data_IF_109987007823
#
_entry.id   IF_109987007823
#
_cell.length_a   1.000
_cell.length_b   1.000
_cell.length_c   1.000
_cell.angle_alpha   90.00
_cell.angle_beta   90.00
_cell.angle_gamma   90.00
#
_symmetry.space_group_name_H-M   'P 1'
#
loop_
_entity.id
_entity.type
_entity.pdbx_description
1 polymer ?
#
# COMPACT_ATOMS: atom_id res chain seq x y z
N UNK A 1 -36.80 -19.36 48.51
CA UNK A 1 -37.10 -17.88 49.04
C UNK A 1 -35.65 -17.13 48.06
N UNK A 2 -35.97 -15.79 47.70
CA UNK A 2 -34.49 -15.17 46.61
C UNK A 2 -33.13 -14.82 47.71
N UNK A 3 -32.46 -14.22 47.29
CA UNK A 3 -32.10 -13.60 46.14
C UNK A 3 -30.54 -13.91 45.33
N UNK A 4 -30.28 -13.26 44.17
CA UNK A 4 -30.77 -12.50 43.44
C UNK A 4 -29.49 -10.93 43.15
N UNK A 5 -28.08 -11.55 42.25
CA UNK A 5 -27.67 -10.35 41.99
C UNK A 5 -26.75 -10.25 40.81
N UNK A 6 -27.19 -9.01 39.53
CA UNK A 6 -26.22 -8.21 38.71
C UNK A 6 -25.89 -8.91 37.03
N UNK A 7 -27.07 -9.23 36.29
CA UNK A 7 -26.64 -9.36 34.84
C UNK A 7 -26.47 -8.12 34.03
N UNK A 8 -24.92 -7.74 33.99
CA UNK A 8 -24.20 -6.46 33.01
C UNK A 8 -25.52 -6.50 31.65
N UNK A 9 -25.98 -5.44 31.93
CA UNK A 9 -26.81 -4.92 30.22
C UNK A 9 -25.47 -4.08 29.55
N UNK A 10 -25.26 -5.51 28.22
CA UNK A 10 -24.93 -4.38 27.41
C UNK A 10 -25.77 -3.17 26.67
N UNK A 11 -25.26 -2.13 26.52
CA UNK A 11 -26.14 -1.08 25.52
C UNK A 11 -26.41 -1.68 24.20
N UNK A 12 -27.58 -2.16 24.30
CA UNK A 12 -28.57 -1.99 22.65
C UNK A 12 -28.10 -0.78 21.80
N UNK A 13 -27.29 -0.54 20.51
CA UNK A 13 -27.41 0.72 19.99
C UNK A 13 -29.01 0.14 19.16
N UNK A 14 -29.78 1.00 19.39
CA UNK A 14 -30.76 1.24 18.81
C UNK A 14 -30.67 2.23 17.51
N UNK A 15 -30.08 1.55 16.49
CA UNK A 15 -30.48 2.30 15.12
C UNK A 15 -32.15 3.00 15.09
N UNK A 16 -32.11 3.81 14.70
CA UNK A 16 -33.36 4.66 14.42
C UNK A 16 -33.70 3.83 12.98
N UNK A 17 -35.21 3.44 13.03
CA UNK A 17 -35.67 2.85 11.54
C UNK A 17 -35.49 4.25 10.29
N UNK A 18 -34.83 5.49 10.95
CA UNK A 18 -34.84 6.49 9.65
C UNK A 18 -33.27 6.48 8.72
N UNK A 19 -32.51 5.57 9.57
CA UNK A 19 -30.94 5.02 8.92
C UNK A 19 -31.37 4.67 7.65
N UNK A 20 -32.67 3.63 7.97
CA UNK A 20 -32.73 2.00 7.17
C UNK A 20 -33.36 2.54 5.45
N UNK A 21 -33.42 3.92 5.54
CA UNK A 21 -34.13 4.67 4.17
C UNK A 21 -32.82 5.66 3.62
N UNK A 22 -32.03 4.86 3.79
CA UNK A 22 -31.02 5.68 2.81
C UNK A 22 -31.08 5.24 0.89
N UNK A 23 -31.41 6.02 0.63
CA UNK A 23 -32.20 5.81 -0.77
C UNK A 23 -31.30 4.70 -1.59
N UNK A 24 -31.95 3.69 -2.35
CA UNK A 24 -31.23 2.57 -3.24
C UNK A 24 -30.76 3.92 -4.35
N UNK A 25 -29.64 3.48 -5.01
CA UNK A 25 -28.80 4.76 -5.32
C UNK A 25 -29.22 4.02 -6.58
N UNK A 26 -29.75 4.93 -7.87
CA UNK A 26 -30.51 5.36 -8.84
C UNK A 26 -29.25 4.62 -9.61
N UNK A 27 -29.52 3.75 -10.74
CA UNK A 27 -28.25 3.37 -11.53
C UNK A 27 -27.93 4.54 -12.31
N UNK A 28 -27.12 5.45 -12.15
CA UNK A 28 -26.34 6.28 -12.73
C UNK A 28 -25.55 5.84 -13.93
N UNK A 29 -26.77 4.65 -14.96
CA UNK A 29 -26.52 5.30 -16.69
C UNK A 29 -25.71 5.71 -16.97
N UNK A 30 -24.20 6.30 -16.51
CA UNK A 30 -22.98 6.63 -16.94
C UNK A 30 -23.16 5.95 -18.83
N UNK A 31 -23.31 6.96 -19.82
CA UNK A 31 -23.26 6.77 -21.13
C UNK A 31 -21.78 5.59 -21.31
N UNK A 32 -21.78 4.46 -21.51
CA UNK A 32 -20.44 4.21 -22.18
C UNK A 32 -19.91 4.66 -23.22
N UNK A 33 -19.74 6.14 -23.40
CA UNK A 33 -19.06 6.33 -24.38
C UNK A 33 -18.32 5.97 -25.13
N UNK A 34 -18.08 4.99 -26.45
CA UNK A 34 -17.56 4.30 -27.02
C UNK A 34 -16.79 5.22 -27.06
N UNK A 35 -15.13 5.02 -26.50
CA UNK A 35 -14.36 5.68 -26.93
C UNK A 35 -13.18 5.22 -27.78
N UNK A 36 -14.27 4.94 -28.90
CA UNK A 36 -14.07 4.70 -30.63
C UNK A 36 -12.92 6.06 -30.97
N UNK A 37 -11.94 6.29 -30.06
CA UNK A 37 -10.49 6.95 -30.83
C UNK A 37 -10.16 6.02 -31.60
N UNK A 38 -9.99 6.34 -32.32
CA UNK A 38 -8.60 5.58 -32.89
C UNK A 38 -7.65 6.28 -32.17
N UNK A 39 -6.78 5.08 -31.01
CA UNK A 39 -5.89 5.60 -30.56
C UNK A 39 -4.82 5.94 -31.72
N UNK A 40 -4.29 6.97 -32.21
CA UNK A 40 -3.21 7.65 -32.93
C UNK A 40 -2.30 7.18 -31.52
N UNK A 41 -1.46 6.30 -32.50
CA UNK A 41 -0.23 5.80 -31.71
C UNK A 41 1.40 6.49 -31.95
N UNK A 42 0.53 7.24 -30.59
CA UNK A 42 2.06 8.30 -30.84
C UNK A 42 3.68 8.20 -31.09
N UNK A 43 3.96 8.33 -32.00
CA UNK A 43 4.95 8.03 -32.52
C UNK A 43 6.51 7.75 -31.00
N UNK A 44 6.56 6.53 -30.95
CA UNK A 44 7.40 5.99 -29.83
C UNK A 44 8.69 6.29 -29.42
N UNK A 45 9.50 7.47 -28.75
CA UNK A 45 10.40 8.13 -29.79
C UNK A 45 11.45 7.16 -29.07
N UNK A 46 12.43 7.30 -30.62
CA UNK A 46 13.66 6.52 -30.68
C UNK A 46 14.92 6.25 -29.79
N UNK A 47 14.72 6.77 -28.22
CA UNK A 47 15.74 6.47 -26.92
C UNK A 47 14.61 5.48 -26.55
N UNK A 48 14.00 4.74 -26.71
CA UNK A 48 12.84 3.80 -25.56
C UNK A 48 14.18 2.47 -25.16
N UNK A 49 13.93 2.90 -24.19
CA UNK A 49 14.29 1.76 -22.82
C UNK A 49 13.56 0.37 -23.60
N UNK A 50 14.49 -0.78 -22.69
CA UNK A 50 13.39 -2.07 -23.39
C UNK A 50 12.22 -2.55 -22.91
N UNK A 51 12.41 -1.88 -21.82
CA UNK A 51 10.38 -2.23 -21.64
C UNK A 51 9.56 -1.61 -22.16
N UNK A 52 9.53 -0.43 -22.71
CA UNK A 52 8.75 0.60 -23.92
C UNK A 52 8.35 -0.50 -24.88
N UNK A 53 9.24 -1.13 -25.64
CA UNK A 53 9.75 -1.86 -26.56
C UNK A 53 9.12 -3.40 -26.19
N UNK A 54 8.87 -4.03 -24.95
CA UNK A 54 8.18 -5.14 -24.29
C UNK A 54 6.44 -4.74 -24.40
N UNK A 55 6.30 -3.55 -23.90
CA UNK A 55 5.03 -2.86 -23.05
C UNK A 55 4.11 -2.48 -24.50
N UNK A 56 4.94 -1.73 -25.60
CA UNK A 56 4.05 -1.36 -26.85
C UNK A 56 3.72 -2.83 -27.44
N UNK A 57 4.63 -3.98 -27.91
CA UNK A 57 4.48 -5.03 -28.24
C UNK A 57 3.48 -6.13 -27.88
N UNK A 58 3.14 -5.78 -26.40
CA UNK A 58 1.96 -6.48 -25.65
C UNK A 58 1.11 -5.72 -25.94
N UNK A 59 0.75 -4.36 -25.80
CA UNK A 59 -0.74 -3.65 -26.18
C UNK A 59 -0.81 -4.05 -27.43
N UNK A 60 -0.05 -4.07 -28.63
CA UNK A 60 -0.43 -4.25 -29.61
C UNK A 60 -0.84 -5.89 -29.97
N UNK A 61 -0.39 -6.65 -29.43
CA UNK A 61 -1.29 -8.38 -29.39
C UNK A 61 -2.53 -8.05 -28.56
N UNK A 62 -1.98 -7.74 -27.39
CA UNK A 62 -3.61 -7.97 -26.28
C UNK A 62 -4.78 -6.88 -26.31
N UNK A 63 -4.17 -6.00 -27.20
CA UNK A 63 -4.71 -4.44 -26.38
C UNK A 63 -4.60 -3.71 -25.18
N UNK A 64 -5.30 -2.47 -24.75
CA UNK A 64 -5.25 -1.51 -23.57
C UNK A 64 -4.98 -2.76 -22.40
N UNK A 65 -3.43 -2.20 -22.08
CA UNK A 65 -3.34 -3.05 -20.17
C UNK A 65 -3.74 -1.84 -19.46
N UNK A 66 -4.21 -2.68 -18.18
CA UNK A 66 -3.76 -2.00 -16.68
C UNK A 66 -2.76 -0.67 -16.56
N UNK A 67 -3.58 0.62 -15.83
CA UNK A 67 -2.48 1.57 -15.13
C UNK A 67 -1.59 0.42 -14.11
N UNK A 68 -2.59 -0.79 -13.53
CA UNK A 68 -1.52 -1.74 -12.75
C UNK A 68 -0.40 -2.67 -13.38
N UNK A 69 -1.16 -3.07 -14.41
CA UNK A 69 -0.54 -3.85 -15.37
C UNK A 69 1.20 -3.21 -15.74
N UNK A 70 1.18 -1.65 -16.34
CA UNK A 70 1.78 -0.85 -16.72
C UNK A 70 2.60 -0.69 -15.30
N UNK A 71 2.14 -0.18 -14.27
CA UNK A 71 3.11 -0.05 -13.11
C UNK A 71 3.76 -1.15 -12.22
N UNK A 72 3.50 -2.21 -12.61
CA UNK A 72 3.66 -3.68 -12.02
C UNK A 72 5.33 -3.87 -13.09
N UNK A 73 4.81 -3.79 -13.94
CA UNK A 73 6.22 -3.78 -15.31
C UNK A 73 7.35 -2.57 -15.13
N UNK A 74 6.58 -1.31 -14.86
CA UNK A 74 7.31 -0.41 -14.95
C UNK A 74 8.37 -0.38 -13.36
N UNK A 75 7.72 -1.14 -12.58
CA UNK A 75 8.47 -1.05 -10.99
C UNK A 75 9.67 -2.14 -10.88
N UNK A 76 8.90 -3.53 -10.93
CA UNK A 76 9.33 -5.02 -11.27
C UNK A 76 9.63 -5.95 -12.60
N UNK A 77 9.84 -5.23 -13.56
CA UNK A 77 10.08 -6.30 -14.94
C UNK A 77 11.78 -6.18 -14.08
N UNK A 78 12.30 -7.72 -14.28
CA UNK A 78 13.34 -8.46 -13.94
C UNK A 78 14.40 -7.58 -14.72
N UNK A 79 14.31 -7.21 -15.53
CA UNK A 79 15.71 -6.49 -16.46
C UNK A 79 15.49 -4.86 -16.37
N UNK A 80 14.78 -4.52 -16.50
CA UNK A 80 14.17 -2.94 -16.66
C UNK A 80 13.24 -2.15 -15.41
N UNK A 81 13.13 -3.28 -14.14
CA UNK A 81 11.94 -2.39 -13.47
C UNK A 81 13.01 -1.29 -12.33
N UNK A 82 12.42 -0.26 -11.93
CA UNK A 82 12.80 0.94 -11.14
C UNK A 82 13.79 -0.13 -10.08
N UNK A 83 12.46 -0.72 -9.10
CA UNK A 83 13.48 -1.09 -8.26
C UNK A 83 14.28 -2.74 -8.22
N UNK A 84 14.72 -2.87 -9.64
CA UNK A 84 15.42 -4.73 -9.90
C UNK A 84 16.82 -4.08 -10.12
N UNK A 85 17.17 -2.98 -10.35
CA UNK A 85 18.54 -2.27 -10.53
C UNK A 85 19.35 -1.85 -10.04
N UNK A 86 19.21 -0.63 -9.74
CA UNK A 86 19.63 0.50 -8.49
C UNK A 86 19.35 0.55 -6.77
N UNK A 87 19.99 0.95 -6.34
CA UNK A 87 19.43 1.36 -5.06
C UNK A 87 19.01 2.86 -5.34
N UNK A 88 17.24 3.39 -5.08
CA UNK A 88 16.95 4.44 -5.42
C UNK A 88 16.68 5.47 -4.23
N UNK A 89 17.49 5.28 -3.04
CA UNK A 89 17.32 5.33 -1.72
C UNK A 89 18.95 6.43 -1.46
N UNK A 90 18.53 7.49 -0.86
CA UNK A 90 18.80 8.13 -0.05
C UNK A 90 19.59 9.56 -0.73
N UNK A 91 20.67 9.83 -0.26
CA UNK A 91 21.36 11.81 -1.08
C UNK A 91 21.90 10.99 -2.81
N UNK A 92 22.37 10.51 -2.82
CA UNK A 92 22.78 9.59 -4.17
C UNK A 92 21.47 8.94 -4.60
N UNK A 93 20.24 8.70 -4.25
CA UNK A 93 19.45 8.30 -5.00
C UNK A 93 18.55 9.04 -5.81
N UNK A 94 17.47 8.47 -6.10
CA UNK A 94 16.24 9.65 -6.68
C UNK A 94 15.40 9.76 -5.66
N UNK A 95 14.83 9.27 -4.59
CA UNK A 95 15.04 10.28 -3.08
C UNK A 95 15.13 9.45 -2.01
N UNK A 96 15.10 10.26 -0.98
CA UNK A 96 15.02 10.03 0.28
C UNK A 96 14.29 9.33 1.01
N UNK A 97 14.32 8.65 2.71
CA UNK A 97 13.38 8.52 3.19
C UNK A 97 13.78 8.79 4.84
N UNK A 98 12.38 8.65 5.57
CA UNK A 98 12.50 9.34 7.26
C UNK A 98 13.66 8.41 7.93
N UNK A 99 13.43 7.01 7.78
CA UNK A 99 14.98 6.18 8.17
C UNK A 99 16.25 6.84 7.63
N UNK A 100 16.40 7.40 6.59
CA UNK A 100 17.74 7.57 5.89
C UNK A 100 18.23 9.09 6.49
N UNK A 101 17.02 9.70 6.94
CA UNK A 101 17.27 11.13 7.52
C UNK A 101 17.60 11.35 8.74
N UNK A 102 17.02 10.40 9.46
CA UNK A 102 17.10 10.60 10.94
C UNK A 102 17.05 9.60 11.85
N UNK A 103 17.92 9.12 12.51
CA UNK A 103 17.80 8.08 13.29
C UNK A 103 16.76 7.53 14.34
N UNK A 104 16.14 8.89 15.09
CA UNK A 104 15.24 9.20 15.98
C UNK A 104 13.81 8.53 15.29
N UNK A 105 13.64 8.57 14.22
CA UNK A 105 12.49 8.02 13.42
C UNK A 105 12.56 6.47 13.71
N UNK A 106 13.26 6.23 13.60
CA UNK A 106 13.75 4.37 13.61
C UNK A 106 13.23 3.98 15.43
N UNK A 107 14.10 4.89 15.77
CA UNK A 107 13.84 4.78 17.28
C UNK A 107 12.57 5.15 18.04
N UNK A 108 11.61 6.15 17.79
CA UNK A 108 10.17 6.29 18.43
C UNK A 108 9.38 5.20 17.85
N UNK A 109 9.75 4.79 16.57
CA UNK A 109 8.41 3.67 15.81
C UNK A 109 8.86 2.54 16.97
N UNK A 110 10.41 2.01 16.64
CA UNK A 110 10.68 0.86 17.92
C UNK A 110 10.26 0.78 19.13
N UNK A 111 10.23 2.07 19.76
CA UNK A 111 9.61 2.44 21.17
C UNK A 111 8.00 2.44 21.44
N UNK A 112 7.10 3.18 19.96
CA UNK A 112 5.71 2.56 20.21
C UNK A 112 5.38 1.24 19.49
N UNK A 113 6.22 0.54 18.68
CA UNK A 113 6.19 -1.26 18.88
C UNK A 113 6.21 -1.74 20.05
N UNK A 114 7.23 -1.42 20.89
CA UNK A 114 7.28 -2.17 22.21
C UNK A 114 6.11 -1.80 23.24
N UNK A 115 5.37 -0.41 23.17
CA UNK A 115 4.65 -0.09 23.93
C UNK A 115 3.46 -0.80 23.36
N UNK A 116 3.19 -0.77 22.32
CA UNK A 116 1.61 -1.18 21.96
C UNK A 116 1.99 -3.01 22.18
N UNK A 117 2.65 -3.46 22.01
CA UNK A 117 3.22 -5.36 22.70
C UNK A 117 3.05 -5.09 24.11
N UNK A 118 3.68 -4.62 24.78
CA UNK A 118 3.32 -4.03 26.25
C UNK A 118 1.54 -3.80 26.39
N UNK A 119 0.99 -2.71 25.44
CA UNK A 119 -0.30 -2.85 26.22
C UNK A 119 -1.10 -4.28 25.60
N UNK A 120 -0.85 -4.79 24.45
CA UNK A 120 -1.50 -6.10 24.13
C UNK A 120 -1.56 -6.94 25.04
N UNK A 121 -0.54 -6.83 26.14
CA UNK A 121 -0.51 -7.98 27.25
C UNK A 121 0.97 -8.96 27.07
N UNK A 122 1.72 -8.59 26.23
CA UNK A 122 3.14 -9.40 25.88
C UNK A 122 3.02 -10.41 25.36
N UNK A 123 1.72 -10.75 23.91
CA UNK A 123 1.98 -12.44 24.17
C UNK A 123 3.66 -12.75 23.20
N UNK A 124 3.24 -14.06 23.80
CA UNK A 124 4.43 -15.19 23.11
C UNK A 124 4.04 -16.35 22.42
N UNK A 125 4.35 -16.98 21.52
CA UNK A 125 5.39 -15.69 20.42
C UNK A 125 4.76 -14.73 19.38
N UNK A 126 5.39 -13.92 19.10
CA UNK A 126 5.05 -12.23 18.37
C UNK A 126 6.08 -12.51 17.32
N UNK A 127 5.28 -11.74 16.37
CA UNK A 127 6.01 -11.56 14.28
C UNK A 127 6.48 -9.97 14.49
N UNK A 128 7.15 -9.50 14.66
CA UNK A 128 7.73 -7.85 14.32
C UNK A 128 7.73 -7.88 12.37
N UNK A 129 7.38 -7.30 11.36
CA UNK A 129 7.11 -7.71 10.48
C UNK A 129 7.14 -6.06 9.54
N UNK A 130 8.05 -5.85 8.78
CA UNK A 130 7.73 -4.48 7.59
C UNK A 130 8.49 -5.02 6.52
N UNK A 131 7.62 -4.50 5.33
CA UNK A 131 7.14 -4.47 4.66
C UNK A 131 7.84 -3.61 3.40
N UNK A 132 8.72 -4.16 2.63
CA UNK A 132 9.88 -3.22 1.99
C UNK A 132 10.65 -2.58 2.58
N UNK A 133 11.78 -2.85 3.56
CA UNK A 133 12.46 -2.45 4.21
C UNK A 133 13.35 -1.45 3.82
N UNK A 134 13.85 -1.89 2.23
CA UNK A 134 14.69 -0.66 1.52
C UNK A 134 15.65 -1.11 2.32
N UNK A 135 16.69 -0.67 2.71
CA UNK A 135 18.21 -0.99 3.32
C UNK A 135 18.29 -1.51 4.71
N UNK A 136 16.77 -1.46 5.13
CA UNK A 136 16.86 -1.97 6.66
C UNK A 136 16.99 -1.18 7.69
N UNK A 137 17.35 0.11 7.43
CA UNK A 137 17.92 0.91 8.73
C UNK A 137 16.86 1.34 9.44
N UNK A 138 15.38 1.01 9.23
CA UNK A 138 14.18 1.35 9.78
C UNK A 138 14.54 0.21 10.89
N UNK A 139 14.19 -1.22 10.47
CA UNK A 139 14.36 -1.99 11.76
C UNK A 139 15.47 -2.18 12.55
N UNK A 140 16.21 -1.45 12.30
CA UNK A 140 17.99 -1.88 12.54
C UNK A 140 17.67 -0.86 13.59
N UNK A 141 17.31 0.76 13.65
CA UNK A 141 17.01 1.13 14.46
C UNK A 141 16.36 1.82 15.71
N UNK A 142 14.55 0.47 15.81
CA UNK A 142 13.77 0.13 15.88
C UNK A 142 14.52 -0.58 16.85
N UNK A 143 15.19 -1.73 16.76
CA UNK A 143 15.86 -2.98 17.50
C UNK A 143 16.51 -2.33 18.39
N UNK A 144 17.34 -1.64 17.75
CA UNK A 144 18.53 -0.50 18.83
C UNK A 144 17.71 -0.26 20.08
N UNK A 145 16.76 0.64 20.07
CA UNK A 145 16.03 1.17 20.81
C UNK A 145 15.10 0.52 21.65
N UNK A 146 15.07 -0.66 21.53
CA UNK A 146 13.95 -2.19 22.44
C UNK A 146 15.11 -3.01 22.60
N UNK A 147 16.39 -2.80 23.24
CA UNK A 147 17.70 -3.30 23.79
C UNK A 147 17.24 -2.45 25.47
#
# INVERSE_FOLDING_TARGET
MAVGASAHRRPLFHLSRDLQRAAKPAALAHPRRRVSAEIELVPVPQNTNGLTAILARRIAAEGPISVADYMGAALGHPVFGYYMGNDPFGVAGDFTTAPEISQMFGELVGLWCAEVWRLMGSPAPFNLIELGPGRGTLMQDALRAAR
#
